data_IF_259856316068
#
_entry.id   IF_259856316068
#
_cell.length_a   1.000
_cell.length_b   1.000
_cell.length_c   1.000
_cell.angle_alpha   90.00
_cell.angle_beta   90.00
_cell.angle_gamma   90.00
#
_symmetry.space_group_name_H-M   'P 1'
#
loop_
_entity.id
_entity.type
_entity.pdbx_description
1 polymer ?
#
# COMPACT_ATOMS: atom_id res chain seq x y z
N UNK A 1 -19.73 16.22 11.29
CA UNK A 1 -18.97 16.22 9.92
C UNK A 1 -18.15 17.18 9.60
N UNK A 2 -17.70 17.64 10.42
CA UNK A 2 -16.30 18.61 10.13
C UNK A 2 -15.68 18.15 11.34
N UNK A 3 -15.06 17.96 12.46
CA UNK A 3 -14.66 17.66 13.87
C UNK A 3 -13.00 16.68 13.20
N UNK A 4 -13.17 16.25 12.23
CA UNK A 4 -12.57 15.10 11.95
C UNK A 4 -10.79 16.08 11.00
N UNK A 5 -11.31 17.67 10.01
CA UNK A 5 -10.48 18.31 9.17
C UNK A 5 -10.03 18.75 10.29
N UNK A 6 -10.39 19.82 11.17
CA UNK A 6 -10.34 20.17 12.22
C UNK A 6 -9.16 20.07 13.04
N UNK A 7 -8.57 18.79 13.48
CA UNK A 7 -7.39 18.34 13.90
C UNK A 7 -6.66 17.39 13.32
N UNK A 8 -6.04 18.05 11.72
CA UNK A 8 -5.24 17.84 10.69
C UNK A 8 -3.71 17.68 11.36
N UNK A 9 -2.90 16.92 12.09
CA UNK A 9 -1.66 17.33 12.23
C UNK A 9 -1.17 17.93 11.26
N UNK A 10 -0.74 19.27 10.55
CA UNK A 10 -0.12 20.11 9.74
C UNK A 10 1.56 19.85 9.53
N UNK A 11 1.82 19.56 10.67
CA UNK A 11 3.64 19.22 10.86
C UNK A 11 3.46 18.02 10.83
N UNK A 12 2.99 16.67 11.13
CA UNK A 12 3.15 15.65 10.00
C UNK A 12 3.20 15.65 8.52
N UNK A 13 2.07 16.27 8.43
CA UNK A 13 1.69 16.34 6.65
C UNK A 13 3.14 17.10 6.46
N UNK A 14 3.59 18.30 6.80
CA UNK A 14 4.79 19.31 6.43
C UNK A 14 6.27 17.96 6.51
N UNK A 15 6.37 16.96 7.58
CA UNK A 15 7.56 16.43 7.80
C UNK A 15 7.52 15.54 6.17
N UNK A 16 6.20 15.02 5.82
CA UNK A 16 5.79 14.08 5.23
C UNK A 16 6.33 14.27 3.71
N UNK A 17 5.70 15.45 2.97
CA UNK A 17 6.14 16.23 2.08
C UNK A 17 7.56 16.66 1.72
N UNK A 18 8.25 16.90 2.76
CA UNK A 18 9.36 17.45 3.18
C UNK A 18 10.35 15.87 2.80
N UNK A 19 10.04 14.91 3.33
CA UNK A 19 10.70 13.41 3.03
C UNK A 19 10.59 13.20 1.63
N UNK A 20 9.40 13.58 0.75
CA UNK A 20 8.75 13.07 0.28
C UNK A 20 9.60 13.97 -1.45
N UNK A 21 9.71 14.95 -1.17
CA UNK A 21 11.38 15.80 -2.06
C UNK A 21 12.08 15.54 -1.87
N UNK A 22 12.55 15.38 -0.80
CA UNK A 22 14.00 14.49 -0.56
C UNK A 22 14.33 13.33 -1.32
N UNK A 23 13.03 12.31 -1.60
CA UNK A 23 13.07 11.05 -2.01
C UNK A 23 13.27 11.30 -3.35
N UNK A 24 12.31 11.78 -3.86
CA UNK A 24 12.66 12.59 -5.29
C UNK A 24 13.82 13.02 -6.25
N UNK A 25 14.70 13.87 -4.69
CA UNK A 25 16.01 14.41 -5.33
C UNK A 25 17.07 13.15 -5.43
N UNK A 26 17.19 12.14 -4.35
CA UNK A 26 18.22 11.29 -4.34
C UNK A 26 17.97 10.01 -5.49
N UNK A 27 16.53 9.74 -6.42
CA UNK A 27 16.10 9.20 -6.98
C UNK A 27 16.76 9.07 -8.49
N UNK A 28 16.49 10.95 -8.91
CA UNK A 28 17.19 11.55 -10.05
C UNK A 28 18.73 11.43 -9.71
N UNK A 29 19.14 11.99 -8.51
CA UNK A 29 20.57 11.54 -8.28
C UNK A 29 21.33 10.05 -8.64
N UNK A 30 20.80 9.49 -8.00
CA UNK A 30 20.83 7.93 -8.01
C UNK A 30 20.92 6.87 -9.98
N UNK A 31 19.84 7.97 -10.41
CA UNK A 31 19.21 6.88 -11.50
C UNK A 31 19.84 7.81 -12.66
N UNK A 32 20.08 8.72 -12.68
CA UNK A 32 19.86 9.80 -14.19
C UNK A 32 20.62 9.25 -15.02
N UNK A 33 21.74 8.68 -14.86
CA UNK A 33 23.10 7.75 -15.44
C UNK A 33 22.40 6.21 -16.41
N UNK A 34 21.64 5.95 -15.42
CA UNK A 34 21.10 4.15 -15.76
C UNK A 34 20.12 4.81 -16.93
N UNK A 35 18.97 6.22 -16.59
CA UNK A 35 18.00 6.09 -17.38
C UNK A 35 18.26 6.80 -18.65
N UNK A 36 19.17 7.41 -18.22
CA UNK A 36 19.87 8.35 -19.90
C UNK A 36 20.38 6.76 -21.04
N UNK A 37 21.17 6.12 -20.22
CA UNK A 37 21.61 4.81 -20.83
C UNK A 37 20.46 3.86 -21.58
N UNK A 38 19.52 3.44 -20.55
CA UNK A 38 18.62 2.52 -20.92
C UNK A 38 17.20 3.61 -21.67
N UNK A 39 16.74 4.32 -21.40
CA UNK A 39 15.61 4.78 -22.01
C UNK A 39 16.07 6.05 -22.52
N UNK A 40 16.90 6.64 -23.23
CA UNK A 40 16.97 8.02 -23.72
C UNK A 40 16.54 9.48 -22.84
N UNK A 41 16.39 9.15 -21.49
CA UNK A 41 15.24 9.74 -20.89
C UNK A 41 16.12 10.06 -19.43
N UNK A 42 17.23 10.91 -18.93
CA UNK A 42 17.60 10.56 -17.48
C UNK A 42 16.43 11.05 -16.38
N UNK A 43 15.52 11.85 -16.99
CA UNK A 43 14.08 12.09 -15.70
C UNK A 43 13.14 10.55 -16.12
N UNK A 44 13.39 9.89 -16.80
CA UNK A 44 12.17 8.40 -16.80
C UNK A 44 11.89 7.93 -15.25
N UNK A 45 13.19 7.74 -14.30
CA UNK A 45 12.31 7.43 -12.89
C UNK A 45 11.73 8.03 -12.13
N UNK A 46 12.09 9.42 -12.67
CA UNK A 46 11.94 10.28 -11.65
C UNK A 46 10.00 10.68 -12.18
N UNK A 47 10.04 10.60 -13.48
CA UNK A 47 8.78 11.33 -13.83
C UNK A 47 7.74 9.91 -13.50
N UNK A 48 8.01 8.80 -13.13
CA UNK A 48 7.22 7.66 -12.87
C UNK A 48 7.59 7.77 -11.09
N UNK A 49 7.74 8.07 -10.66
CA UNK A 49 8.10 8.04 -9.10
C UNK A 49 6.91 9.54 -8.33
N UNK A 50 6.95 10.38 -9.31
CA UNK A 50 5.77 11.52 -9.26
C UNK A 50 4.77 11.10 -9.56
N UNK A 51 4.72 10.53 -10.69
CA UNK A 51 2.86 10.01 -11.23
C UNK A 51 2.65 8.80 -10.05
N UNK A 52 3.57 8.12 -9.70
CA UNK A 52 2.60 7.05 -8.53
C UNK A 52 2.79 7.92 -7.09
N UNK A 53 2.99 8.61 -6.65
CA UNK A 53 3.32 9.42 -5.37
C UNK A 53 1.50 10.68 -5.83
N UNK A 54 1.75 11.02 -6.89
CA UNK A 54 0.62 11.55 -7.01
C UNK A 54 -0.63 10.80 -7.10
N UNK A 55 -0.92 9.63 -7.51
CA UNK A 55 -2.04 8.66 -7.42
C UNK A 55 -1.90 7.92 -5.83
N UNK A 56 -0.67 7.42 -5.39
CA UNK A 56 -0.87 7.35 -3.73
C UNK A 56 -1.29 8.54 -2.87
N UNK A 57 -1.31 9.87 -3.18
CA UNK A 57 -1.56 10.94 -2.14
C UNK A 57 -3.38 11.24 -2.53
N UNK A 58 -3.63 10.95 -3.74
CA UNK A 58 -5.25 11.20 -4.69
C UNK A 58 -5.67 9.78 -3.78
N UNK A 59 -5.47 8.96 -3.84
CA UNK A 59 -6.25 7.53 -2.82
C UNK A 59 -5.98 7.95 -1.27
N UNK A 60 -4.98 8.46 -1.07
CA UNK A 60 -5.01 8.60 0.67
C UNK A 60 -6.09 9.87 1.00
N UNK A 61 -5.92 10.86 0.04
CA UNK A 61 -7.10 11.75 0.41
C UNK A 61 -8.45 11.11 0.52
N UNK A 62 -9.13 10.24 -0.51
CA UNK A 62 -10.27 9.28 -0.50
C UNK A 62 -10.49 8.84 0.39
N UNK A 63 -9.81 8.06 0.60
CA UNK A 63 -9.38 7.13 1.85
C UNK A 63 -9.63 8.08 3.19
N UNK A 64 -8.76 9.16 3.42
CA UNK A 64 -9.13 10.34 4.58
C UNK A 64 -10.54 10.84 4.75
N UNK A 65 -11.34 11.21 3.66
CA UNK A 65 -12.27 11.68 3.02
C UNK A 65 -13.84 10.73 3.75
N UNK A 66 -13.41 9.29 3.57
CA UNK A 66 -14.11 7.72 3.71
C UNK A 66 -14.49 7.89 5.06
N UNK A 67 -13.77 8.38 6.13
CA UNK A 67 -13.73 7.98 7.34
C UNK A 67 -13.40 6.74 8.04
N UNK A 68 -13.32 6.37 9.53
CA UNK A 68 -13.27 4.97 9.74
C UNK A 68 -14.54 4.28 9.86
N UNK A 69 -15.77 4.90 9.39
CA UNK A 69 -16.59 4.11 9.82
C UNK A 69 -17.18 3.57 8.54
N UNK A 70 -17.37 3.58 7.52
CA UNK A 70 -17.42 3.30 6.01
C UNK A 70 -15.87 2.46 6.38
N UNK A 71 -14.99 2.10 6.38
CA UNK A 71 -13.27 1.77 5.87
C UNK A 71 -13.86 0.43 7.21
N UNK A 72 -14.32 0.89 7.99
CA UNK A 72 -14.56 -0.60 9.14
C UNK A 72 -15.48 -1.92 8.30
N UNK A 73 -16.73 -1.43 7.62
CA UNK A 73 -17.68 -2.22 6.77
C UNK A 73 -16.90 -2.60 5.76
N UNK A 74 -15.68 -2.65 4.80
CA UNK A 74 -15.85 -2.82 3.64
C UNK A 74 -13.69 -3.75 4.05
N UNK A 75 -13.27 -3.48 5.13
CA UNK A 75 -12.04 -4.03 5.66
C UNK A 75 -11.95 -5.27 5.57
N UNK A 76 -12.83 -6.08 6.00
CA UNK A 76 -13.41 -7.67 5.60
C UNK A 76 -12.92 -8.15 4.16
N UNK A 77 -13.81 -7.14 3.58
CA UNK A 77 -13.65 -7.93 2.28
C UNK A 77 -12.56 -7.03 1.35
N UNK A 78 -11.75 -6.69 1.56
CA UNK A 78 -10.70 -5.86 1.28
C UNK A 78 -9.11 -6.94 1.46
N UNK A 79 -9.45 -7.34 2.82
CA UNK A 79 -8.52 -8.11 3.29
C UNK A 79 -8.63 -9.96 2.49
N UNK A 80 -9.48 -10.18 2.38
CA UNK A 80 -10.09 -11.66 1.34
C UNK A 80 -9.37 -11.04 0.27
N UNK A 81 -9.92 -9.82 -0.64
CA UNK A 81 -9.39 -9.77 -2.02
C UNK A 81 -7.86 -9.55 -1.94
N UNK A 82 -7.16 -8.94 -0.67
CA UNK A 82 -5.66 -9.10 -0.58
C UNK A 82 -5.18 -10.24 -0.60
N UNK A 83 -5.80 -11.32 0.18
CA UNK A 83 -5.34 -12.62 0.13
C UNK A 83 -5.07 -13.38 -1.27
N UNK A 84 -6.19 -13.16 -1.52
CA UNK A 84 -6.60 -13.61 -3.01
C UNK A 84 -5.39 -13.39 -3.83
N UNK A 85 -5.35 -12.32 -3.64
CA UNK A 85 -4.02 -11.69 -4.59
C UNK A 85 -2.96 -12.34 -4.03
N UNK A 86 -2.44 -12.02 -3.24
CA UNK A 86 -1.17 -12.64 -2.94
C UNK A 86 -0.78 -14.10 -3.37
N UNK A 87 -2.03 -15.01 -3.39
CA UNK A 87 -2.16 -16.62 -4.13
C UNK A 87 -1.89 -16.17 -5.05
N UNK A 88 -2.67 -15.49 -6.34
CA UNK A 88 -3.03 -15.08 -7.85
C UNK A 88 -1.59 -15.04 -8.57
N UNK A 89 -0.57 -14.69 -7.23
CA UNK A 89 0.68 -14.38 -7.75
C UNK A 89 1.72 -15.81 -8.13
N UNK A 90 0.96 -16.94 -7.45
CA UNK A 90 1.38 -18.14 -7.86
C UNK A 90 0.72 -18.87 -8.88
N UNK A 91 -0.15 -18.37 -9.46
CA UNK A 91 -0.37 -18.94 -10.94
C UNK A 91 0.69 -18.61 -12.17
N UNK A 92 0.76 -19.74 -13.14
CA UNK A 92 1.33 -19.20 -14.58
C UNK A 92 0.62 -18.28 -14.79
N UNK A 93 1.16 -17.40 -15.66
CA UNK A 93 0.53 -16.14 -16.20
C UNK A 93 0.69 -14.75 -15.51
N UNK A 94 0.51 -14.92 -14.44
CA UNK A 94 0.44 -13.79 -13.53
C UNK A 94 1.76 -13.47 -12.97
N UNK A 95 2.18 -14.35 -12.27
CA UNK A 95 3.43 -14.07 -11.36
C UNK A 95 4.60 -13.56 -12.45
N UNK A 96 5.41 -12.49 -12.08
CA UNK A 96 6.15 -12.01 -12.42
C UNK A 96 8.13 -12.49 -11.48
N UNK A 97 9.02 -13.08 -12.04
CA UNK A 97 10.18 -13.51 -11.05
C UNK A 97 10.70 -11.86 -11.23
N UNK A 98 11.24 -11.76 -10.07
CA UNK A 98 12.29 -10.86 -9.70
C UNK A 98 12.90 -10.75 -9.10
N UNK A 99 14.39 -10.58 -9.15
CA UNK A 99 15.13 -11.07 -7.43
C UNK A 99 15.12 -12.65 -7.02
N UNK A 100 15.41 -13.37 -8.21
CA UNK A 100 15.00 -15.06 -8.20
C UNK A 100 13.17 -15.49 -6.80
N UNK A 101 12.36 -14.70 -6.69
CA UNK A 101 11.52 -14.69 -6.43
C UNK A 101 10.34 -14.43 -7.47
N UNK A 102 8.62 -14.96 -7.39
CA UNK A 102 7.50 -14.39 -7.77
C UNK A 102 6.70 -13.70 -6.63
N UNK A 103 6.72 -12.42 -7.22
CA UNK A 103 6.27 -11.85 -5.78
C UNK A 103 5.86 -10.31 -6.42
N UNK A 104 5.93 -10.35 -7.66
CA UNK A 104 5.16 -9.02 -8.57
C UNK A 104 4.03 -9.59 -9.41
N UNK A 105 3.00 -8.91 -9.50
CA UNK A 105 2.04 -9.51 -9.81
C UNK A 105 1.65 -8.81 -11.38
N UNK A 106 1.76 -9.03 -12.45
CA UNK A 106 1.32 -8.70 -13.64
C UNK A 106 -0.25 -9.19 -14.41
N UNK A 107 -0.98 -7.99 -14.24
CA UNK A 107 -2.45 -8.80 -14.45
C UNK A 107 -2.36 -7.52 -16.17
N UNK A 108 -1.93 -8.01 -17.33
CA UNK A 108 -2.07 -7.51 -18.75
C UNK A 108 -0.73 -6.23 -18.82
N UNK A 109 -1.52 -5.13 -19.43
CA UNK A 109 -0.83 -3.74 -19.66
C UNK A 109 -0.29 -3.45 -18.52
N UNK A 110 -0.81 -3.75 -17.56
CA UNK A 110 -0.80 -2.70 -16.09
C UNK A 110 0.50 -3.36 -15.54
N UNK A 111 0.90 -2.44 -15.11
CA UNK A 111 2.92 -2.60 -14.23
C UNK A 111 2.56 -2.57 -13.37
N UNK A 112 3.65 -4.26 -13.30
CA UNK A 112 3.33 -4.82 -12.52
C UNK A 112 3.48 -4.70 -10.71
N UNK A 113 2.89 -4.92 -9.82
CA UNK A 113 2.08 -4.46 -8.39
C UNK A 113 2.56 -5.33 -7.97
N UNK A 114 3.03 -5.68 -6.23
CA UNK A 114 2.89 -6.24 -5.30
C UNK A 114 1.78 -6.58 -4.28
N UNK A 115 1.33 -7.72 -4.74
CA UNK A 115 -0.25 -7.16 -3.50
C UNK A 115 -0.04 -7.51 -2.13
N UNK A 116 1.09 -7.69 -1.63
CA UNK A 116 1.61 -7.60 -0.21
C UNK A 116 1.53 -6.53 0.54
N UNK A 117 1.96 -5.62 -0.51
CA UNK A 117 2.04 -4.14 -0.15
C UNK A 117 0.37 -3.83 0.80
N UNK A 118 -0.69 -4.13 -0.31
CA UNK A 118 -1.74 -3.74 -0.30
C UNK A 118 -2.30 -4.26 0.93
N UNK A 119 -2.22 -5.29 0.98
CA UNK A 119 -2.43 -6.37 2.05
C UNK A 119 -1.99 -6.08 3.47
N UNK A 120 -1.21 -5.58 3.74
CA UNK A 120 -0.31 -5.45 5.21
C UNK A 120 -1.03 -3.91 5.60
N UNK A 121 -1.50 -2.95 4.37
CA UNK A 121 -2.12 -1.83 4.75
C UNK A 121 -3.28 -2.26 5.38
N UNK A 122 -4.26 -3.16 4.55
CA UNK A 122 -6.05 -3.31 4.86
C UNK A 122 -5.90 -4.01 6.16
N UNK A 123 -4.60 -4.95 6.37
CA UNK A 123 -4.32 -5.87 7.68
C UNK A 123 -4.55 -5.13 9.19
N UNK A 124 -3.49 -4.03 9.36
CA UNK A 124 -3.27 -3.43 10.44
C UNK A 124 -5.06 -2.49 10.41
N UNK A 125 -5.76 -2.21 9.51
CA UNK A 125 -6.94 -1.90 10.41
C UNK A 125 -7.63 -2.94 10.37
N UNK A 126 -7.33 -3.74 9.67
CA UNK A 126 -8.43 -5.14 9.95
C UNK A 126 -8.61 -5.61 11.77
N UNK A 127 -6.74 -6.05 12.09
CA UNK A 127 -6.75 -5.53 13.20
C UNK A 127 -7.36 -4.83 14.05
N UNK A 128 -7.14 -3.51 13.87
CA UNK A 128 -7.59 -2.34 14.76
C UNK A 128 -9.25 -2.49 14.90
N UNK A 129 -9.81 -3.01 13.65
CA UNK A 129 -11.20 -2.84 14.17
C UNK A 129 -11.62 -4.54 14.99
N UNK A 130 -10.92 -5.16 14.93
CA UNK A 130 -11.06 -6.54 15.15
C UNK A 130 -10.95 -6.30 17.17
N UNK A 131 -9.83 -5.65 17.26
CA UNK A 131 -9.46 -5.09 18.75
C UNK A 131 -10.16 -4.00 19.39
N UNK A 132 -11.12 -2.83 18.42
CA UNK A 132 -11.58 -2.09 18.58
C UNK A 132 -12.90 -2.41 19.70
N UNK A 133 -13.51 -3.04 19.63
CA UNK A 133 -14.95 -3.83 19.98
C UNK A 133 -15.19 -4.37 21.78
N UNK A 134 -14.57 -4.71 21.49
CA UNK A 134 -14.30 -5.76 22.83
C UNK A 134 -12.72 -5.94 23.59
N UNK A 135 -12.78 -6.03 24.59
CA UNK A 135 -11.11 -6.15 25.19
C UNK A 135 -10.67 -7.16 24.76
N UNK A 136 -9.25 -7.49 25.17
CA UNK A 136 -8.63 -8.02 24.19
C UNK A 136 -8.60 -10.16 24.72
N UNK A 137 -9.26 -10.08 25.48
CA UNK A 137 -9.99 -11.37 26.31
C UNK A 137 -10.22 -12.59 25.31
N UNK A 138 -11.00 -12.09 24.39
CA UNK A 138 -11.80 -12.76 23.35
C UNK A 138 -11.14 -13.65 22.39
N UNK A 139 -10.91 -14.89 23.43
CA UNK A 139 -10.03 -15.90 22.47
C UNK A 139 -9.82 -16.63 20.94
N UNK A 140 -11.26 -16.11 20.76
CA UNK A 140 -11.86 -16.48 19.30
C UNK A 140 -11.78 -15.50 17.84
N UNK A 141 -11.44 -13.95 18.48
CA UNK A 141 -10.77 -13.02 17.65
C UNK A 141 -9.24 -13.20 17.76
N UNK A 142 -8.91 -13.27 19.00
CA UNK A 142 -7.14 -13.68 18.78
C UNK A 142 -6.76 -15.12 18.09
N UNK A 143 -7.66 -15.73 18.01
CA UNK A 143 -7.41 -17.27 17.10
C UNK A 143 -7.61 -16.87 15.40
N UNK A 144 -8.86 -16.28 14.89
CA UNK A 144 -8.86 -15.77 13.68
C UNK A 144 -7.69 -14.69 13.53
N UNK A 145 -7.75 -13.72 14.20
CA UNK A 145 -5.93 -13.00 14.18
C UNK A 145 -5.13 -13.77 13.54
N UNK A 146 -4.54 -14.79 14.89
CA UNK A 146 -3.61 -15.58 14.59
C UNK A 146 -3.83 -16.17 13.31
N UNK A 147 -4.33 -16.76 12.95
CA UNK A 147 -4.49 -17.82 11.96
C UNK A 147 -4.69 -16.90 10.69
N UNK A 148 -5.33 -15.31 10.08
CA UNK A 148 -5.13 -14.46 9.32
C UNK A 148 -3.63 -14.22 8.98
N UNK A 149 -3.03 -14.10 9.89
CA UNK A 149 -1.17 -13.42 10.07
C UNK A 149 -0.48 -14.79 9.76
N UNK A 150 -0.87 -16.08 10.16
CA UNK A 150 -0.15 -16.73 9.68
C UNK A 150 -0.64 -17.60 7.65
N UNK A 151 -1.54 -16.67 7.14
CA UNK A 151 -1.58 -17.22 5.74
C UNK A 151 -1.01 -15.54 5.09
N UNK A 152 -0.50 -14.56 6.08
CA UNK A 152 0.27 -13.58 5.27
C UNK A 152 1.81 -13.74 5.72
N UNK A 153 1.96 -14.36 6.94
CA UNK A 153 3.56 -14.66 6.50
C UNK A 153 3.96 -15.83 6.20
#
# INVERSE_FOLDING_TARGET
MNSHLDNTDYKLLFVFVGMLLFGFIMVYSSSSVIAYDRYGDSGYFLKRQILWSFIGMFVGIILFKMGPDRLKKYVGYALAAGIVMIYAVHFPGFGKTAGGATRWLTIGPLPAFQPFEIAKLVYVVWLAYIFSDDGIEDKKKALRAAGVTAVLC
#
